data_IF_443460794689
#
_entry.id   IF_443460794689
#
_cell.length_a   1.000
_cell.length_b   1.000
_cell.length_c   1.000
_cell.angle_alpha   90.00
_cell.angle_beta   90.00
_cell.angle_gamma   90.00
#
_symmetry.space_group_name_H-M   'P 1'
#
loop_
_entity.id
_entity.type
_entity.pdbx_description
1 polymer ?
#
# COMPACT_ATOMS: atom_id res chain seq x y z
N UNK A 1 7.37 -1.23 10.79
CA UNK A 1 6.85 -2.75 11.91
C UNK A 1 7.11 -3.74 11.65
N UNK A 2 8.44 -3.99 10.03
CA UNK A 2 8.33 -5.29 9.22
C UNK A 2 8.58 -6.45 10.12
N UNK A 3 8.61 -7.46 9.68
CA UNK A 3 8.64 -8.42 10.10
C UNK A 3 8.37 -9.51 10.92
N UNK A 4 6.90 -9.09 11.57
CA UNK A 4 6.16 -9.65 12.83
C UNK A 4 5.23 -10.57 12.18
N UNK A 5 4.20 -10.53 13.31
CA UNK A 5 2.66 -11.51 13.28
C UNK A 5 1.55 -10.91 13.61
N UNK A 6 1.44 -9.27 12.75
CA UNK A 6 0.45 -8.37 13.23
C UNK A 6 -0.68 -8.92 11.82
N UNK A 7 -1.85 -9.15 12.91
CA UNK A 7 -2.99 -9.45 11.69
C UNK A 7 -3.96 -7.94 11.66
N UNK A 8 -3.27 -6.99 12.64
CA UNK A 8 -3.69 -5.32 12.32
C UNK A 8 -2.74 -4.90 12.97
N UNK A 9 -2.99 -2.79 11.98
CA UNK A 9 -2.17 -2.03 12.75
C UNK A 9 -2.46 -0.45 12.37
N UNK A 10 -2.83 -0.21 13.58
CA UNK A 10 -3.83 1.58 13.77
C UNK A 10 -2.63 2.62 13.51
N UNK A 11 -3.43 3.15 12.14
CA UNK A 11 -2.13 4.04 11.62
C UNK A 11 -2.81 5.53 11.91
N UNK A 12 -4.21 5.92 12.49
CA UNK A 12 -5.01 6.30 12.43
C UNK A 12 -3.85 7.88 13.28
N UNK A 13 -3.44 7.62 14.27
CA UNK A 13 -2.70 8.84 14.76
C UNK A 13 -1.93 9.32 14.28
N UNK A 14 -1.52 8.70 13.17
CA UNK A 14 -0.10 9.50 12.47
C UNK A 14 -0.53 10.08 11.46
N UNK A 15 -0.92 11.44 11.72
CA UNK A 15 -1.49 12.25 10.24
C UNK A 15 -0.31 12.58 9.50
N UNK A 16 0.79 12.78 10.09
CA UNK A 16 2.14 13.32 9.61
C UNK A 16 2.94 12.37 9.11
N UNK A 17 2.22 11.15 8.92
CA UNK A 17 3.18 10.02 8.25
C UNK A 17 3.43 10.25 7.31
N UNK A 18 5.18 10.38 6.58
CA UNK A 18 5.76 10.33 5.40
C UNK A 18 5.82 8.93 4.60
N UNK A 19 5.82 8.31 5.57
CA UNK A 19 6.37 6.16 4.94
C UNK A 19 6.07 5.64 6.31
N UNK A 20 5.59 4.61 5.26
CA UNK A 20 5.46 2.91 6.36
C UNK A 20 5.69 1.95 5.93
N UNK A 21 6.36 0.97 6.40
CA UNK A 21 7.00 -0.13 6.22
C UNK A 21 6.18 -1.20 7.56
N UNK A 22 5.11 -1.98 6.51
CA UNK A 22 4.39 -3.21 7.19
C UNK A 22 4.49 -4.22 6.90
N UNK A 23 5.62 -4.28 6.23
CA UNK A 23 5.89 -5.99 4.85
C UNK A 23 6.40 -6.60 6.07
N UNK A 24 6.25 -7.76 5.47
CA UNK A 24 6.37 -9.22 6.06
C UNK A 24 5.46 -9.44 7.44
N UNK A 25 4.18 -9.45 7.04
CA UNK A 25 2.71 -9.35 8.57
C UNK A 25 1.97 -10.05 7.92
N UNK A 26 0.96 -10.43 8.81
CA UNK A 26 -0.25 -11.33 8.28
C UNK A 26 -1.35 -10.32 8.51
N UNK A 27 -1.69 -8.82 7.48
CA UNK A 27 -2.06 -8.34 7.95
C UNK A 27 -3.45 -8.31 6.46
N UNK A 28 -4.56 -8.38 6.99
CA UNK A 28 -5.85 -8.55 5.84
C UNK A 28 -6.44 -7.80 5.10
N UNK A 29 -6.26 -6.25 6.21
CA UNK A 29 -6.87 -5.20 5.78
C UNK A 29 -5.77 -3.85 6.31
N UNK A 30 -5.11 -3.02 5.62
CA UNK A 30 -5.19 -1.46 6.05
C UNK A 30 -5.28 -0.97 5.55
N UNK A 31 -5.81 0.53 6.83
CA UNK A 31 -6.68 1.81 6.42
C UNK A 31 -5.24 2.84 6.85
N UNK A 32 -5.28 3.41 5.90
CA UNK A 32 -4.57 4.11 5.70
C UNK A 32 -5.06 5.91 5.23
N UNK A 33 -6.33 5.76 5.71
CA UNK A 33 -7.34 6.58 5.09
C UNK A 33 -7.13 8.39 5.57
N UNK A 34 -6.30 8.14 7.17
CA UNK A 34 -5.94 9.46 7.88
C UNK A 34 -4.42 10.10 7.67
N UNK A 35 -3.51 9.11 6.83
CA UNK A 35 -2.36 9.50 6.31
C UNK A 35 -2.18 10.14 5.17
N UNK A 36 -2.66 11.32 5.41
CA UNK A 36 -2.58 11.74 3.77
C UNK A 36 -1.13 12.40 3.20
N UNK A 37 -0.14 12.50 3.86
CA UNK A 37 1.25 12.85 3.89
C UNK A 37 1.91 12.00 3.47
N UNK A 38 1.29 10.78 3.15
CA UNK A 38 1.99 9.57 2.81
C UNK A 38 2.34 9.25 1.82
N UNK A 39 3.76 9.44 1.59
CA UNK A 39 4.87 9.16 -0.02
C UNK A 39 4.93 7.94 -0.03
N UNK A 40 5.62 7.10 1.08
CA UNK A 40 5.90 5.52 0.75
C UNK A 40 5.33 4.65 1.75
N UNK A 41 4.88 3.65 0.90
CA UNK A 41 3.92 2.51 1.57
C UNK A 41 4.64 1.17 1.17
N UNK A 42 4.85 0.52 1.72
CA UNK A 42 5.89 -0.82 1.83
C UNK A 42 4.78 -1.74 2.67
N UNK A 43 3.99 -2.74 1.96
CA UNK A 43 3.08 -3.69 2.36
C UNK A 43 3.02 -5.16 1.91
N UNK A 44 4.40 -5.27 1.68
CA UNK A 44 4.41 -6.54 0.60
C UNK A 44 4.59 -7.70 1.47
N UNK A 45 4.57 -8.93 1.25
CA UNK A 45 4.47 -10.49 2.16
C UNK A 45 3.42 -10.07 3.17
N UNK A 46 1.81 -9.48 2.91
CA UNK A 46 0.60 -9.50 3.67
C UNK A 46 -0.36 -10.64 3.14
N UNK A 47 -1.50 -10.34 3.38
CA UNK A 47 -2.97 -11.22 3.34
C UNK A 47 -3.51 -9.99 2.96
N UNK A 48 -3.60 -8.90 2.24
CA UNK A 48 -4.21 -7.50 2.08
C UNK A 48 -5.28 -8.04 0.51
N UNK A 49 -6.39 -7.84 0.74
CA UNK A 49 -6.87 -8.45 -0.56
C UNK A 49 -7.48 -6.82 -1.34
N UNK A 50 -7.47 -5.48 -0.85
CA UNK A 50 -7.66 -4.91 -1.07
C UNK A 50 -6.86 -3.94 -0.61
N UNK A 51 -6.90 -2.63 -1.39
CA UNK A 51 -5.65 -1.46 -0.78
C UNK A 51 -6.14 -0.01 -1.49
N UNK A 52 -7.44 0.56 -1.11
CA UNK A 52 -7.46 2.14 -1.11
C UNK A 52 -6.51 3.18 -0.87
N UNK A 53 -6.24 3.54 -1.80
CA UNK A 53 -5.34 4.84 -1.66
C UNK A 53 -5.84 6.03 -2.30
N UNK A 54 -7.42 6.36 -2.65
CA UNK A 54 -7.79 7.57 -2.63
C UNK A 54 -7.67 8.81 -1.44
N UNK A 55 -7.20 8.33 -0.59
CA UNK A 55 -6.83 9.82 0.35
C UNK A 55 -5.45 9.80 0.29
N UNK A 56 -4.71 9.04 -0.31
CA UNK A 56 -3.18 9.46 0.15
C UNK A 56 -2.73 9.75 -1.61
N UNK A 57 -2.57 11.19 -1.69
CA UNK A 57 -2.94 11.86 -2.95
C UNK A 57 -0.89 11.91 -3.29
N UNK A 58 -0.45 11.88 -1.99
CA UNK A 58 0.99 11.97 -2.33
C UNK A 58 2.34 10.74 -2.35
N UNK A 59 1.15 9.38 -2.35
CA UNK A 59 1.81 8.40 -2.88
C UNK A 59 3.27 8.74 -4.19
N UNK A 60 3.88 7.74 -3.85
CA UNK A 60 4.50 8.05 -5.41
C UNK A 60 5.70 6.44 -5.32
N UNK A 61 5.93 5.76 -4.34
CA UNK A 61 6.19 4.32 -3.81
C UNK A 61 5.08 3.61 -3.42
N UNK A 62 4.74 2.56 -4.15
CA UNK A 62 3.74 1.12 -3.22
C UNK A 62 3.67 -0.17 -3.95
N UNK A 63 4.84 -0.72 -2.78
CA UNK A 63 5.13 -2.11 -3.13
C UNK A 63 4.19 -2.92 -2.35
N UNK A 64 3.13 -3.72 -2.80
CA UNK A 64 2.41 -4.62 -1.94
C UNK A 64 1.97 -6.03 -2.90
N UNK A 65 3.28 -6.65 -3.42
CA UNK A 65 3.72 -7.77 -3.95
C UNK A 65 3.44 -9.02 -2.64
N UNK A 66 3.25 -10.18 -3.26
CA UNK A 66 3.11 -10.63 -2.31
C UNK A 66 2.19 -10.96 -0.93
N UNK A 67 1.09 -10.05 -1.71
CA UNK A 67 -0.66 -9.95 -1.38
C UNK A 67 -1.31 -10.94 -2.07
N UNK A 68 -2.71 -11.48 -1.53
CA UNK A 68 -3.41 -11.98 -2.46
C UNK A 68 -5.12 -10.60 -3.16
N UNK A 69 -4.16 -10.02 -3.78
CA UNK A 69 -4.68 -8.72 -4.28
C UNK A 69 -5.25 -9.06 -6.02
N UNK A 70 -6.37 -8.58 -6.36
CA UNK A 70 -7.37 -9.28 -7.04
C UNK A 70 -6.39 -8.30 -8.81
N UNK A 71 -6.59 -8.75 -9.75
CA UNK A 71 -6.24 -8.36 -10.84
C UNK A 71 -7.32 -6.63 -11.08
N UNK A 72 -8.34 -6.69 -10.74
CA UNK A 72 -9.34 -5.55 -10.54
C UNK A 72 -8.61 -4.17 -9.39
N UNK A 73 -8.15 -4.82 -8.54
CA UNK A 73 -7.83 -4.42 -7.71
C UNK A 73 -6.58 -3.47 -8.02
N UNK A 74 -5.70 -4.22 -8.46
CA UNK A 74 -4.26 -3.56 -9.27
C UNK A 74 -4.88 -3.07 -10.14
N UNK A 75 -5.60 -2.63 -10.85
CA UNK A 75 -5.82 -1.88 -11.89
C UNK A 75 -6.50 -0.61 -11.62
N UNK A 76 -7.39 -0.62 -10.41
CA UNK A 76 -8.03 0.35 -9.96
C UNK A 76 -6.61 1.40 -9.01
N UNK A 77 -6.00 0.63 -8.34
CA UNK A 77 -4.84 1.23 -8.03
C UNK A 77 -3.66 1.94 -9.23
N UNK A 78 -3.43 1.34 -10.07
CA UNK A 78 -3.06 1.91 -11.22
C UNK A 78 -3.95 3.06 -11.88
N UNK A 79 -4.88 2.90 -11.80
CA UNK A 79 -5.71 4.08 -12.73
C UNK A 79 -5.89 5.10 -11.75
N UNK A 80 -5.58 5.05 -10.35
CA UNK A 80 -5.66 6.47 -9.55
C UNK A 80 -4.60 7.19 -9.48
N UNK A 81 -3.20 6.58 -10.07
CA UNK A 81 -2.33 7.11 -9.92
C UNK A 81 -1.65 7.07 -11.51
N UNK A 82 -2.41 7.25 -12.65
CA UNK A 82 -2.01 7.49 -14.01
C UNK A 82 -1.82 8.72 -14.22
N UNK A 83 -2.60 9.83 -13.41
CA UNK A 83 -1.49 11.64 -13.54
C UNK A 83 -0.67 11.51 -12.36
N UNK A 84 -0.12 10.65 -11.84
CA UNK A 84 0.82 10.82 -11.17
C UNK A 84 2.13 10.17 -11.70
N UNK A 85 3.40 11.10 -12.73
CA UNK A 85 4.59 11.21 -13.36
C UNK A 85 5.25 10.38 -12.37
N UNK A 86 6.18 9.19 -12.86
CA UNK A 86 7.32 8.74 -12.01
C UNK A 86 6.98 7.67 -10.63
N UNK A 87 5.59 7.02 -10.74
CA UNK A 87 5.40 6.25 -9.45
C UNK A 87 5.96 4.66 -9.78
N UNK A 88 6.57 4.41 -8.61
CA UNK A 88 7.12 3.04 -8.58
C UNK A 88 6.49 2.47 -7.57
N UNK A 89 5.51 1.56 -8.21
CA UNK A 89 5.14 0.51 -8.11
C UNK A 89 4.51 -0.62 -8.28
N UNK A 90 5.04 -2.00 -7.26
CA UNK A 90 5.37 -3.22 -7.40
C UNK A 90 4.17 -4.32 -7.00
N UNK A 91 2.50 -3.96 -7.60
CA UNK A 91 1.79 -4.91 -6.75
C UNK A 91 1.51 -6.36 -6.79
N UNK A 92 2.25 -7.14 -7.85
CA UNK A 92 2.21 -8.59 -8.34
C UNK A 92 3.65 -8.67 -8.57
N UNK A 93 4.24 -10.07 -8.10
CA UNK A 93 5.01 -10.83 -8.55
C UNK A 93 5.81 -10.54 -9.53
N UNK A 94 5.10 -10.23 -10.50
CA UNK A 94 5.40 -9.77 -12.43
C UNK A 94 4.87 -8.62 -12.39
N UNK A 95 6.11 -8.10 -12.26
CA UNK A 95 6.41 -6.08 -12.49
C UNK A 95 5.11 -5.80 -13.74
N UNK A 96 4.22 -5.47 -14.00
CA UNK A 96 3.78 -4.97 -14.99
C UNK A 96 4.64 -3.34 -15.37
N UNK A 97 5.24 -3.86 -16.24
CA UNK A 97 6.06 -2.28 -16.91
C UNK A 97 4.87 -1.79 -18.07
#
# INVERSE_FOLDING_TARGET
>A
CFNNRLTEIDLSANSALEMVDCSGNQLSGLDISANAQLMHLLAYNNRLTTLDISQNPLLSRIWAFGNPLSETETEIIVSNLRSAAGVDLWLTEESLL
#
